data_IF_170409006373
#
_entry.id   IF_170409006373
#
_cell.length_a   1.000
_cell.length_b   1.000
_cell.length_c   1.000
_cell.angle_alpha   90.00
_cell.angle_beta   90.00
_cell.angle_gamma   90.00
#
_symmetry.space_group_name_H-M   'P 1'
#
loop_
_entity.id
_entity.type
_entity.pdbx_description
1 polymer ?
#
# COMPACT_ATOMS: atom_id res chain seq x y z
N UNK A 1 14.40 11.93 -11.03
CA UNK A 1 13.97 10.32 -10.78
C UNK A 1 12.94 9.83 -9.62
N UNK A 2 11.49 9.69 -10.14
CA UNK A 2 10.42 9.13 -8.77
C UNK A 2 11.19 8.35 -7.93
N UNK A 3 10.89 8.20 -6.72
CA UNK A 3 11.44 7.82 -5.51
C UNK A 3 11.41 5.82 -5.74
N UNK A 4 9.79 5.74 -6.62
CA UNK A 4 9.76 3.89 -6.95
C UNK A 4 11.09 3.62 -7.79
N UNK A 5 11.49 4.53 -8.82
CA UNK A 5 12.67 4.33 -9.94
C UNK A 5 13.84 4.00 -9.05
N UNK A 6 14.24 4.97 -8.26
CA UNK A 6 15.43 4.63 -6.93
C UNK A 6 15.57 3.79 -6.58
N UNK A 7 14.40 3.44 -5.29
CA UNK A 7 14.54 2.15 -4.83
C UNK A 7 14.76 0.69 -5.74
N UNK A 8 13.81 1.15 -6.57
CA UNK A 8 13.77 -0.19 -7.55
C UNK A 8 15.35 -0.56 -8.00
N UNK A 9 16.29 0.55 -8.42
CA UNK A 9 17.57 0.15 -9.06
C UNK A 9 18.30 -0.34 -7.59
N UNK A 10 18.33 0.21 -6.60
CA UNK A 10 19.07 -0.36 -5.60
C UNK A 10 18.96 -1.70 -5.69
N UNK A 11 17.09 -2.21 -5.18
CA UNK A 11 17.07 -3.21 -5.01
C UNK A 11 17.40 -4.58 -6.01
N UNK A 12 17.52 -4.11 -7.78
CA UNK A 12 18.06 -4.97 -8.38
C UNK A 12 19.55 -4.72 -8.17
N UNK A 13 20.20 -3.96 -7.28
CA UNK A 13 21.68 -4.25 -7.25
C UNK A 13 22.05 -5.19 -6.36
N UNK A 14 20.99 -5.87 -5.02
CA UNK A 14 21.63 -7.04 -4.82
C UNK A 14 21.51 -8.08 -5.82
N UNK A 15 22.40 -8.61 -4.88
CA UNK A 15 22.95 -10.15 -5.85
C UNK A 15 22.27 -10.93 -5.62
N UNK A 16 21.08 -11.31 -4.60
CA UNK A 16 20.58 -12.49 -4.16
C UNK A 16 18.54 -12.05 -4.81
N UNK A 17 18.98 -11.31 -5.45
CA UNK A 17 17.31 -10.97 -5.89
C UNK A 17 16.51 -11.56 -7.21
N UNK A 18 15.40 -12.24 -6.88
CA UNK A 18 14.41 -12.65 -7.77
C UNK A 18 14.39 -11.92 -8.64
N UNK A 19 14.75 -12.01 -10.17
CA UNK A 19 14.64 -11.14 -11.65
C UNK A 19 13.23 -10.96 -11.77
N UNK A 20 12.56 -12.65 -11.70
CA UNK A 20 10.58 -12.60 -11.85
C UNK A 20 10.19 -11.36 -11.34
N UNK A 21 10.28 -11.56 -10.01
CA UNK A 21 9.74 -10.72 -8.82
C UNK A 21 9.99 -9.21 -9.15
N UNK A 22 11.16 -8.63 -9.57
CA UNK A 22 11.66 -7.29 -10.07
C UNK A 22 11.01 -6.98 -11.60
N UNK A 23 10.77 -7.96 -12.20
CA UNK A 23 9.80 -7.88 -13.57
C UNK A 23 8.18 -7.62 -13.50
N UNK A 24 7.76 -8.66 -12.07
CA UNK A 24 6.24 -8.10 -11.71
C UNK A 24 6.45 -7.05 -11.17
N UNK A 25 7.18 -6.44 -10.08
CA UNK A 25 6.61 -5.26 -9.90
C UNK A 25 6.68 -4.24 -10.74
N UNK A 26 7.46 -4.18 -11.90
CA UNK A 26 7.55 -3.02 -12.66
C UNK A 26 6.50 -3.49 -13.89
N UNK A 27 6.02 -4.53 -13.78
CA UNK A 27 4.92 -4.59 -14.77
C UNK A 27 3.54 -4.14 -14.30
N UNK A 28 3.45 -4.21 -12.48
CA UNK A 28 2.21 -4.13 -12.03
C UNK A 28 2.30 -2.88 -11.36
N UNK A 29 3.30 -2.10 -11.58
CA UNK A 29 3.48 -0.47 -11.46
C UNK A 29 2.97 0.23 -12.50
N UNK A 30 3.23 -0.42 -13.95
CA UNK A 30 2.86 0.14 -15.01
C UNK A 30 1.23 0.26 -15.30
N UNK A 31 0.81 -0.70 -14.42
CA UNK A 31 -0.99 -1.26 -15.37
C UNK A 31 -1.58 -0.08 -15.14
N UNK A 32 -1.78 0.79 -16.70
CA UNK A 32 -2.60 2.04 -16.48
C UNK A 32 -4.11 2.06 -16.40
N UNK A 33 -4.62 0.88 -15.77
CA UNK A 33 -5.73 0.71 -15.15
C UNK A 33 -6.57 1.47 -14.57
N UNK A 34 -6.28 2.95 -14.24
CA UNK A 34 -6.43 4.08 -13.37
C UNK A 34 -7.81 4.77 -13.64
N UNK A 35 -8.16 5.61 -12.48
CA UNK A 35 -9.63 6.69 -12.88
C UNK A 35 -8.95 7.63 -14.08
N UNK A 36 -9.94 7.55 -15.11
CA UNK A 36 -9.98 8.69 -16.49
C UNK A 36 -10.21 9.88 -15.74
N UNK A 37 -10.13 10.41 -14.45
CA UNK A 37 -10.62 11.58 -14.58
C UNK A 37 -9.41 12.66 -14.02
N UNK A 38 -8.76 13.57 -14.76
CA UNK A 38 -7.87 13.84 -15.09
C UNK A 38 -7.79 14.91 -13.65
N UNK A 39 -8.96 15.45 -13.32
CA UNK A 39 -8.70 16.58 -11.95
C UNK A 39 -8.43 15.74 -10.70
N UNK A 40 -9.02 14.01 -10.72
CA UNK A 40 -8.45 13.55 -9.51
C UNK A 40 -6.74 13.05 -9.54
N UNK A 41 -6.47 12.72 -11.00
CA UNK A 41 -5.10 12.46 -10.88
C UNK A 41 -4.04 13.38 -10.58
N UNK A 42 -4.49 14.40 -10.95
CA UNK A 42 -3.32 15.63 -10.66
C UNK A 42 -3.29 16.56 -9.21
N UNK A 43 -4.45 15.17 -8.16
CA UNK A 43 -4.35 15.84 -6.98
C UNK A 43 -2.88 15.58 -5.84
N UNK A 44 -2.66 15.89 -5.25
CA UNK A 44 -1.55 15.16 -4.16
C UNK A 44 -2.52 14.02 -3.76
N UNK A 45 -1.62 13.04 -3.37
CA UNK A 45 -1.60 11.98 -1.92
C UNK A 45 -2.01 11.89 -0.68
N UNK A 46 -2.35 13.62 -0.67
CA UNK A 46 -3.07 14.01 0.55
C UNK A 46 -4.48 14.45 0.54
N UNK A 47 -4.51 15.03 -0.54
CA UNK A 47 -5.65 15.64 -0.96
C UNK A 47 -7.00 14.54 -1.52
N UNK A 48 -5.88 13.42 -2.05
CA UNK A 48 -6.88 12.21 -2.26
C UNK A 48 -7.39 11.46 -1.03
N UNK A 49 -6.27 11.27 0.16
CA UNK A 49 -6.86 11.13 1.12
C UNK A 49 -8.12 11.98 2.04
N UNK A 50 -7.85 13.22 1.53
CA UNK A 50 -8.65 14.22 2.93
C UNK A 50 -10.27 13.79 1.80
N UNK A 51 -9.66 14.05 0.42
CA UNK A 51 -11.57 13.71 -0.30
C UNK A 51 -11.95 12.22 0.06
N UNK A 52 -11.21 10.89 0.07
CA UNK A 52 -11.80 9.94 0.83
C UNK A 52 -12.61 9.95 1.89
N UNK A 53 -11.77 10.79 2.84
CA UNK A 53 -12.41 10.53 4.14
C UNK A 53 -13.71 11.66 4.21
N UNK A 54 -14.07 12.91 3.27
CA UNK A 54 -14.67 13.34 3.60
C UNK A 54 -16.26 12.67 2.94
N UNK A 55 -15.51 11.71 2.06
CA UNK A 55 -17.01 11.01 0.88
C UNK A 55 -17.88 10.08 2.26
N UNK A 56 -16.77 9.81 2.81
CA UNK A 56 -17.01 8.42 4.21
C UNK A 56 -17.94 9.08 5.04
N UNK A 57 -17.32 10.59 5.65
CA UNK A 57 -18.39 11.07 6.50
C UNK A 57 -19.93 11.45 5.59
N UNK A 58 -19.79 11.88 4.72
CA UNK A 58 -21.12 12.07 4.01
C UNK A 58 -22.25 10.72 3.81
N UNK A 59 -21.66 9.58 3.50
CA UNK A 59 -21.62 8.44 3.01
C UNK A 59 -22.84 8.01 4.12
N UNK A 60 -21.97 7.76 5.70
CA UNK A 60 -22.55 7.62 6.78
C UNK A 60 -23.22 8.80 7.22
N UNK A 61 -23.74 9.27 6.82
CA UNK A 61 -25.00 10.22 6.87
C UNK A 61 -26.51 9.89 6.19
N UNK A 62 -25.97 8.85 5.20
CA UNK A 62 -27.30 8.29 4.00
C UNK A 62 -27.91 7.70 4.17
N UNK A 63 -28.84 7.87 3.87
CA UNK A 63 -30.19 6.39 4.25
C UNK A 63 -29.64 5.25 3.58
N UNK A 64 -29.05 5.51 2.76
CA UNK A 64 -27.98 4.45 1.99
C UNK A 64 -27.14 3.71 2.61
N UNK A 65 -26.42 3.53 3.38
CA UNK A 65 -25.63 3.42 4.58
C UNK A 65 -25.55 2.22 4.83
N UNK A 66 -25.10 1.18 3.71
CA UNK A 66 -24.65 -0.26 3.93
C UNK A 66 -23.76 -0.54 4.90
N UNK A 67 -23.57 -0.98 5.68
CA UNK A 67 -22.44 -1.82 6.52
C UNK A 67 -21.10 -2.21 5.96
N UNK A 68 -21.65 -2.90 4.67
CA UNK A 68 -20.24 -3.10 3.81
C UNK A 68 -19.31 -2.53 2.98
N UNK A 69 -20.42 -0.73 2.57
CA UNK A 69 -19.81 0.32 2.20
C UNK A 69 -18.90 0.85 2.48
N UNK A 70 -19.05 0.69 3.85
CA UNK A 70 -17.78 1.51 4.94
C UNK A 70 -17.10 1.00 5.47
N UNK A 71 -17.20 -0.47 5.58
CA UNK A 71 -16.73 -0.88 6.28
C UNK A 71 -15.41 -1.71 5.21
N UNK A 72 -15.34 -0.81 3.96
CA UNK A 72 -14.32 -1.45 2.77
C UNK A 72 -13.91 0.14 2.28
N UNK A 73 -14.24 1.11 2.50
CA UNK A 73 -13.54 2.80 2.88
C UNK A 73 -13.04 2.70 3.55
N UNK A 74 -13.17 2.31 4.35
CA UNK A 74 -12.67 2.94 6.08
C UNK A 74 -11.17 1.65 5.94
N UNK A 75 -11.49 0.40 5.59
CA UNK A 75 -10.36 -0.27 5.30
C UNK A 75 -9.28 0.06 4.98
N UNK A 76 -9.32 0.71 3.33
CA UNK A 76 -8.46 1.70 3.04
C UNK A 76 -7.90 2.73 3.32
N UNK A 77 -8.48 3.16 3.62
CA UNK A 77 -7.91 4.65 4.56
C UNK A 77 -7.10 4.30 5.99
N UNK A 78 -7.71 3.28 6.60
CA UNK A 78 -6.53 2.72 7.53
C UNK A 78 -5.66 1.85 7.21
N UNK A 79 -5.34 1.19 5.83
CA UNK A 79 -4.38 0.88 5.05
C UNK A 79 -3.50 1.71 4.70
N UNK A 80 -3.96 2.65 4.21
CA UNK A 80 -3.37 3.63 3.55
C UNK A 80 -2.60 4.50 4.85
N UNK A 81 -3.08 4.46 5.49
CA UNK A 81 -2.71 5.58 6.45
C UNK A 81 -1.41 4.56 7.43
N UNK A 82 -0.90 3.14 7.65
CA UNK A 82 -0.55 2.06 7.91
C UNK A 82 0.39 2.70 6.97
N UNK A 83 0.41 2.20 5.95
CA UNK A 83 1.53 2.78 4.46
C UNK A 83 2.54 3.61 4.85
N UNK A 84 1.72 4.55 4.75
CA UNK A 84 2.58 6.06 4.64
C UNK A 84 3.05 6.21 6.10
N UNK A 85 2.81 5.50 7.23
CA UNK A 85 3.50 5.73 8.02
C UNK A 85 4.95 4.71 8.48
N UNK A 86 4.63 3.41 7.93
CA UNK A 86 6.11 2.94 7.74
C UNK A 86 6.89 3.09 6.68
N UNK A 87 6.45 3.85 5.40
CA UNK A 87 7.13 4.55 4.94
C UNK A 87 8.13 5.48 5.47
N UNK A 88 7.00 6.77 6.46
CA UNK A 88 8.18 7.71 6.44
C UNK A 88 9.07 6.79 7.60
N UNK A 89 8.96 5.77 8.49
CA UNK A 89 9.74 5.13 9.44
C UNK A 89 11.29 4.69 8.79
N UNK A 90 10.83 3.98 7.81
CA UNK A 90 11.92 3.35 6.47
C UNK A 90 12.75 4.50 6.29
N UNK A 91 12.26 5.96 6.07
CA UNK A 91 12.86 7.27 5.70
C UNK A 91 14.00 7.87 6.51
N UNK A 92 13.32 7.92 7.47
CA UNK A 92 13.77 8.31 8.62
C UNK A 92 15.35 7.50 9.18
N UNK A 93 15.47 6.18 9.22
CA UNK A 93 16.53 5.49 9.49
C UNK A 93 17.28 5.04 8.84
N UNK A 94 17.55 5.17 7.45
CA UNK A 94 18.32 5.37 6.14
C UNK A 94 18.68 3.84 6.37
N UNK A 95 17.94 2.67 6.35
CA UNK A 95 18.76 1.45 6.54
C UNK A 95 19.02 0.74 5.00
N UNK A 96 20.16 0.46 4.42
CA UNK A 96 20.36 -0.22 3.15
C UNK A 96 20.28 -1.59 3.51
N UNK A 97 18.86 -2.40 3.34
CA UNK A 97 18.70 -3.83 3.22
C UNK A 97 18.57 -3.95 2.23
N UNK A 98 18.40 -5.42 1.81
CA UNK A 98 17.42 -5.63 0.86
C UNK A 98 16.08 -6.00 0.86
N UNK A 99 15.59 -6.04 2.20
CA UNK A 99 14.17 -6.59 2.78
C UNK A 99 13.31 -5.33 2.77
N UNK A 100 14.22 -3.97 3.21
CA UNK A 100 13.85 -2.93 3.32
C UNK A 100 13.59 -2.27 1.97
N UNK A 101 14.32 -2.48 1.38
CA UNK A 101 14.15 -2.23 -0.34
C UNK A 101 12.82 -2.95 -0.95
N UNK A 102 12.84 -4.15 -0.74
CA UNK A 102 11.51 -4.92 -1.30
C UNK A 102 10.25 -4.31 -0.50
N UNK A 103 10.45 -4.33 0.90
CA UNK A 103 9.11 -3.62 1.59
C UNK A 103 8.49 -2.23 0.96
N UNK A 104 9.75 -1.13 1.04
CA UNK A 104 9.74 -0.04 0.41
C UNK A 104 9.04 -0.33 -1.06
N UNK A 105 9.23 -1.22 -1.95
CA UNK A 105 8.95 -1.28 -3.22
C UNK A 105 6.64 -1.54 -3.19
N UNK A 106 6.68 -3.00 -2.32
CA UNK A 106 5.87 -3.15 -2.32
C UNK A 106 4.31 -2.13 -1.68
N UNK A 107 5.26 -1.31 -0.61
CA UNK A 107 4.39 -0.57 -0.09
C UNK A 107 3.97 0.87 -0.84
N UNK A 108 5.00 1.28 -1.91
CA UNK A 108 4.51 2.26 -3.02
C UNK A 108 3.67 1.49 -3.78
N UNK A 109 3.74 0.41 -4.30
CA UNK A 109 2.91 -0.34 -5.31
C UNK A 109 1.69 -0.21 -4.78
N UNK A 110 1.57 -0.79 -3.57
CA UNK A 110 -0.04 -0.69 -2.83
C UNK A 110 -0.80 0.64 -2.96
N UNK A 111 0.08 1.75 -2.33
CA UNK A 111 -0.09 3.09 -2.11
C UNK A 111 -0.54 3.74 -3.25
N UNK A 112 0.32 3.45 -4.38
CA UNK A 112 0.13 3.64 -5.62
C UNK A 112 -1.47 3.47 -6.28
N UNK A 113 -1.61 2.14 -6.51
CA UNK A 113 -2.99 0.95 -6.97
C UNK A 113 -4.04 1.93 -5.73
N UNK A 114 -4.15 2.27 -4.63
CA UNK A 114 -4.97 3.06 -3.76
C UNK A 114 -5.45 4.09 -4.69
N UNK A 115 -4.21 4.92 -4.42
CA UNK A 115 -4.65 6.47 -4.93
C UNK A 115 -4.89 6.35 -6.07
N UNK A 116 -4.75 5.71 -7.18
CA UNK A 116 -5.29 5.65 -8.66
C UNK A 116 -6.81 5.90 -8.80
N UNK A 117 -7.59 5.52 -7.97
CA UNK A 117 -8.79 5.38 -7.79
C UNK A 117 -9.44 6.46 -7.18
N UNK A 118 -10.24 7.32 -7.59
CA UNK A 118 -11.27 8.06 -6.50
C UNK A 118 -12.15 6.99 -5.96
N UNK A 119 -12.50 6.20 -6.87
CA UNK A 119 -13.80 5.34 -6.10
C UNK A 119 -12.88 4.25 -5.30
N UNK A 120 -12.80 3.43 -4.18
CA UNK A 120 -12.06 2.24 -3.90
C UNK A 120 -12.26 1.25 -4.09
N UNK A 121 -13.72 0.97 -5.01
CA UNK A 121 -14.92 -0.13 -5.02
C UNK A 121 -14.14 -0.11 -6.75
N UNK A 122 -13.44 0.59 -7.03
CA UNK A 122 -12.82 0.19 -8.29
C UNK A 122 -11.52 -0.42 -8.23
N UNK A 123 -11.08 -0.49 -7.54
CA UNK A 123 -10.05 -1.01 -7.36
C UNK A 123 -10.45 -2.52 -6.82
N UNK A 124 -9.96 -3.03 -8.11
CA UNK A 124 -10.03 -5.07 -8.32
C UNK A 124 -9.17 -5.63 -7.69
N UNK A 125 -7.58 -5.39 -7.14
CA UNK A 125 -6.26 -5.84 -6.99
C UNK A 125 -5.38 -4.63 -6.18
N UNK A 126 -5.33 -5.21 -4.77
CA UNK A 126 -4.11 -4.38 -3.98
C UNK A 126 -3.12 -5.20 -3.31
N UNK A 127 -2.78 -6.77 -4.44
CA UNK A 127 -1.57 -7.57 -4.11
C UNK A 127 -1.47 -7.80 -2.31
N UNK A 128 -2.76 -8.08 -1.44
CA UNK A 128 -2.64 -7.81 -0.32
C UNK A 128 -1.66 -9.32 0.26
N UNK A 129 -1.79 -10.55 -0.95
CA UNK A 129 -0.92 -11.52 -0.19
C UNK A 129 0.09 -11.49 -0.11
N UNK A 130 0.70 -10.76 -1.67
CA UNK A 130 1.87 -10.45 -1.97
C UNK A 130 2.88 -9.70 -0.75
N UNK A 131 2.41 -8.62 -0.65
CA UNK A 131 2.25 -8.00 0.38
C UNK A 131 2.70 -8.30 1.77
N UNK A 132 1.88 -9.03 1.85
CA UNK A 132 1.55 -9.91 3.67
C UNK A 132 2.55 -10.51 3.88
N UNK A 133 3.36 -11.59 2.35
CA UNK A 133 4.23 -12.36 2.26
C UNK A 133 5.80 -11.68 2.82
N UNK A 134 5.45 -10.45 2.00
CA UNK A 134 7.13 -9.66 2.03
C UNK A 134 7.10 -9.20 3.57
N UNK A 135 6.23 -8.63 4.36
CA UNK A 135 6.10 -8.71 5.96
C UNK A 135 6.08 -9.80 6.84
N UNK A 136 6.08 -11.26 6.35
CA UNK A 136 6.82 -12.28 6.98
C UNK A 136 8.13 -12.51 6.45
N UNK A 137 8.31 -12.10 5.46
CA UNK A 137 9.62 -12.33 5.14
C UNK A 137 10.67 -11.45 6.03
N UNK A 138 10.60 -9.66 6.35
CA UNK A 138 10.68 -8.86 7.45
C UNK A 138 10.61 -9.32 8.72
N UNK A 139 9.64 -10.10 9.18
CA UNK A 139 9.54 -10.44 10.79
C UNK A 139 10.48 -11.64 10.76
N UNK A 140 10.66 -12.82 9.64
CA UNK A 140 11.29 -14.03 10.37
C UNK A 140 12.61 -13.63 9.63
N UNK A 141 13.55 -12.60 9.79
CA UNK A 141 14.69 -12.35 9.43
C UNK A 141 15.71 -11.58 10.80
N UNK A 142 16.68 -11.86 10.61
CA UNK A 142 18.26 -11.14 10.99
C UNK A 142 17.69 -9.89 11.59
N UNK A 143 16.41 -9.25 11.28
CA UNK A 143 16.14 -7.18 11.22
C UNK A 143 14.83 -7.23 12.04
N UNK A 144 14.34 -8.20 12.59
CA UNK A 144 12.69 -8.61 13.16
C UNK A 144 12.89 -7.73 13.91
N UNK A 145 13.84 -6.96 14.48
CA UNK A 145 13.57 -5.94 15.42
C UNK A 145 13.65 -4.59 15.16
N UNK A 146 14.26 -4.27 14.13
CA UNK A 146 14.39 -2.99 13.19
C UNK A 146 13.09 -3.09 12.73
N UNK A 147 11.73 -3.88 11.96
CA UNK A 147 11.06 -4.15 11.62
C UNK A 147 9.86 -3.82 11.99
N UNK A 148 9.44 -4.72 13.66
CA UNK A 148 8.63 -4.31 14.78
C UNK A 148 8.88 -3.40 15.38
N UNK A 149 9.79 -2.53 15.90
CA UNK A 149 9.89 -1.72 16.56
C UNK A 149 10.11 -0.31 15.97
N UNK A 150 11.29 -0.35 15.05
CA UNK A 150 11.22 1.09 14.43
C UNK A 150 10.29 1.12 13.02
N UNK A 151 10.25 0.13 12.02
CA UNK A 151 8.87 0.28 11.15
C UNK A 151 7.28 0.15 11.51
N UNK A 152 6.94 -0.60 12.48
CA UNK A 152 5.72 -0.38 13.24
C UNK A 152 5.53 -1.45 12.06
N UNK A 153 5.85 -2.87 11.80
CA UNK A 153 5.32 -3.72 10.86
C UNK A 153 4.58 -4.41 11.02
N UNK A 154 4.17 -4.56 12.36
CA UNK A 154 2.87 -5.60 13.06
C UNK A 154 1.76 -4.48 12.82
N UNK A 155 1.83 -3.24 13.21
CA UNK A 155 0.58 -2.45 12.83
C UNK A 155 0.13 -2.57 11.20
N UNK A 156 1.09 -2.60 10.00
CA UNK A 156 0.60 -2.55 8.82
C UNK A 156 0.16 -4.38 8.71
N UNK A 157 0.65 -5.29 9.20
CA UNK A 157 0.27 -6.93 9.04
C UNK A 157 -1.11 -6.52 9.54
N UNK A 158 -1.53 -6.55 10.85
CA UNK A 158 -2.73 -5.87 11.23
C UNK A 158 -3.58 -5.52 10.23
N UNK A 159 -3.52 -4.47 9.73
CA UNK A 159 -4.27 -3.78 8.83
C UNK A 159 -4.23 -4.28 7.00
N UNK A 160 -3.25 -4.81 6.86
CA UNK A 160 -3.46 -6.14 5.46
C UNK A 160 -4.46 -6.99 5.67
N UNK A 161 -3.92 -7.98 7.23
CA UNK A 161 -5.33 -8.35 7.30
C UNK A 161 -6.99 -8.36 7.46
N UNK A 162 -7.09 -7.23 7.87
CA UNK A 162 -8.17 -7.03 7.85
C UNK A 162 -8.77 -6.32 6.41
N UNK A 163 -8.23 -6.07 5.59
CA UNK A 163 -8.29 -5.41 4.31
C UNK A 163 -8.68 -6.85 3.35
N UNK A 164 -7.89 -7.81 3.91
CA UNK A 164 -8.32 -9.02 2.63
C UNK A 164 -9.07 -9.39 3.37
N UNK A 165 -9.37 -9.74 4.60
CA UNK A 165 -10.80 -10.35 5.00
C UNK A 165 -11.78 -9.31 4.17
N UNK A 166 -12.13 -8.02 4.59
CA UNK A 166 -13.33 -7.24 4.16
C UNK A 166 -13.39 -7.66 2.59
N UNK A 167 -12.05 -7.78 1.50
CA UNK A 167 -12.12 -8.14 0.38
C UNK A 167 -12.73 -9.83 -0.19
N UNK A 168 -12.49 -10.36 0.91
CA UNK A 168 -13.14 -11.51 0.42
C UNK A 168 -14.27 -11.96 0.85
N UNK A 169 -15.20 -11.21 1.95
CA UNK A 169 -16.12 -11.03 2.23
C UNK A 169 -17.11 -10.30 1.00
N UNK A 170 -16.65 -9.27 0.16
CA UNK A 170 -17.15 -8.46 -1.11
C UNK A 170 -17.50 -9.88 -2.16
N UNK A 171 -16.70 -10.81 -2.33
CA UNK A 171 -16.74 -11.43 -3.23
C UNK A 171 -17.27 -12.45 -3.18
#
# INVERSE_FOLDING_TARGET
MNEWNKILTVYQNFISVDESEVLWLKEKFKEDNFDNNVSWIELSDKEKQIKRIVRLKVISRSIDYTLGFSNYEDGIIDLYEAIEKSLANIDSMAHSDLRVCRLKLYLLLTKKKINAYRNPKDIKELFLLELKNVIYDCLNSNLEDYFSQQVNILYLERKVYIMQRIMNEER
#
